data_IF_685433089525
#
_entry.id   IF_685433089525
#
_cell.length_a   1.000
_cell.length_b   1.000
_cell.length_c   1.000
_cell.angle_alpha   90.00
_cell.angle_beta   90.00
_cell.angle_gamma   90.00
#
_symmetry.space_group_name_H-M   'P 1'
#
loop_
_entity.id
_entity.type
_entity.pdbx_description
1 polymer ?
#
# COMPACT_ATOMS: atom_id res chain seq x y z
N UNK A 1 -42.08 -23.28 30.45
CA UNK A 1 -40.67 -23.88 29.74
C UNK A 1 -39.33 -23.10 30.42
N UNK A 2 -38.84 -23.33 30.89
CA UNK A 2 -37.26 -22.88 31.56
C UNK A 2 -36.23 -23.89 30.16
N UNK A 3 -35.18 -22.16 29.56
CA UNK A 3 -34.40 -22.53 28.74
C UNK A 3 -33.57 -23.53 29.44
N UNK A 4 -32.38 -24.33 28.87
CA UNK A 4 -31.43 -25.21 29.41
C UNK A 4 -30.17 -23.98 29.53
N UNK A 5 -29.69 -23.80 30.78
CA UNK A 5 -28.43 -22.81 31.18
C UNK A 5 -27.23 -23.94 30.07
N UNK A 6 -26.49 -23.24 29.11
CA UNK A 6 -25.48 -23.93 28.94
C UNK A 6 -24.85 -23.62 29.88
N UNK A 7 -24.01 -25.56 29.88
CA UNK A 7 -23.25 -26.43 29.92
C UNK A 7 -21.37 -25.36 30.17
N UNK A 8 -21.53 -24.79 31.27
CA UNK A 8 -20.04 -23.95 31.00
C UNK A 8 -19.44 -24.70 31.67
N UNK A 9 -18.40 -25.72 30.99
CA UNK A 9 -17.22 -26.43 31.69
C UNK A 9 -16.52 -25.83 32.08
N UNK A 10 -16.70 -26.06 33.72
CA UNK A 10 -15.03 -25.51 34.02
C UNK A 10 -13.88 -25.96 33.56
N UNK A 11 -14.17 -26.63 32.77
CA UNK A 11 -11.96 -27.07 32.67
C UNK A 11 -11.41 -26.24 32.07
N UNK A 12 -11.69 -25.15 31.42
CA UNK A 12 -10.85 -24.43 30.52
C UNK A 12 -9.58 -23.57 31.54
N UNK A 13 -9.90 -23.85 33.03
CA UNK A 13 -8.70 -23.36 33.77
C UNK A 13 -7.41 -24.32 33.64
N UNK A 14 -7.76 -25.76 33.29
CA UNK A 14 -6.33 -26.93 33.51
C UNK A 14 -5.98 -27.13 31.96
N UNK A 15 -6.04 -25.89 31.01
CA UNK A 15 -4.86 -26.04 29.79
C UNK A 15 -3.64 -25.62 30.34
N UNK A 16 -2.61 -26.22 30.05
CA UNK A 16 -1.29 -25.84 30.48
C UNK A 16 -1.31 -24.78 29.89
N UNK A 17 -1.59 -23.32 29.96
CA UNK A 17 -1.13 -22.29 28.75
C UNK A 17 0.46 -21.79 28.63
N UNK A 18 0.60 -23.21 27.45
CA UNK A 18 2.10 -22.37 27.17
C UNK A 18 2.57 -21.08 27.31
N UNK A 19 3.92 -20.77 27.70
CA UNK A 19 4.19 -19.04 28.02
C UNK A 19 4.45 -18.40 26.98
N UNK A 20 3.38 -17.53 26.75
CA UNK A 20 3.33 -16.63 25.05
C UNK A 20 4.60 -15.45 25.60
N UNK A 21 5.76 -15.78 25.04
CA UNK A 21 7.05 -14.58 25.27
C UNK A 21 6.38 -13.65 23.59
N UNK A 22 7.31 -12.45 24.14
CA UNK A 22 7.48 -11.27 22.32
C UNK A 22 8.91 -11.33 22.67
N UNK A 23 9.74 -12.13 21.77
CA UNK A 23 10.94 -12.14 21.88
C UNK A 23 11.75 -10.68 21.64
N UNK A 24 10.82 -10.39 20.64
CA UNK A 24 11.26 -8.70 20.08
C UNK A 24 11.53 -7.84 21.06
N UNK A 25 10.27 -8.03 22.46
CA UNK A 25 10.01 -6.99 23.05
C UNK A 25 10.38 -7.38 24.75
N UNK A 26 11.27 -8.64 24.47
CA UNK A 26 11.64 -9.18 26.07
C UNK A 26 10.65 -9.61 26.58
N UNK A 27 9.03 -9.48 26.37
CA UNK A 27 8.15 -9.41 26.94
C UNK A 27 7.41 -11.20 26.95
N UNK A 28 7.19 -11.26 28.13
CA UNK A 28 6.56 -12.45 28.68
C UNK A 28 4.80 -12.83 29.56
N UNK A 29 4.18 -13.17 29.10
CA UNK A 29 2.84 -13.46 29.60
C UNK A 29 2.75 -13.91 30.66
N UNK A 30 2.76 -13.36 32.00
CA UNK A 30 2.87 -14.07 32.89
C UNK A 30 1.29 -14.42 33.67
N UNK A 31 1.14 -16.13 33.15
CA UNK A 31 0.00 -16.30 33.14
C UNK A 31 -1.15 -16.35 34.86
N UNK A 32 0.20 -16.35 36.10
CA UNK A 32 -0.52 -16.41 37.32
C UNK A 32 -1.10 -14.47 37.61
N UNK A 33 -0.52 -13.92 37.10
CA UNK A 33 -0.94 -12.58 36.84
C UNK A 33 -2.20 -12.07 36.23
N UNK A 34 -2.27 -12.49 35.28
CA UNK A 34 -3.15 -12.51 34.12
C UNK A 34 -2.75 -11.30 33.17
N UNK A 35 -1.30 -10.83 33.34
CA UNK A 35 -0.56 -9.25 33.09
C UNK A 35 0.81 -9.88 32.35
N UNK A 36 1.25 -8.51 31.42
CA UNK A 36 2.58 -8.96 30.55
C UNK A 36 3.37 -8.39 31.38
N UNK A 37 4.62 -8.68 31.79
CA UNK A 37 5.77 -9.18 32.66
C UNK A 37 6.95 -8.10 31.49
N UNK A 38 7.47 -7.35 31.60
CA UNK A 38 8.40 -6.40 30.52
C UNK A 38 9.68 -6.25 31.11
N UNK A 39 10.73 -7.21 31.10
CA UNK A 39 12.24 -7.08 31.79
C UNK A 39 12.66 -5.24 31.30
N UNK A 40 12.72 -4.83 32.06
CA UNK A 40 13.14 -3.53 32.15
C UNK A 40 13.03 -2.33 31.00
N UNK A 41 13.78 -1.15 31.55
CA UNK A 41 13.74 0.21 30.89
C UNK A 41 14.19 0.03 29.08
N UNK A 42 15.10 -1.23 28.83
CA UNK A 42 15.44 -1.32 27.44
C UNK A 42 14.62 -1.69 26.75
N UNK A 43 13.51 -2.67 26.93
CA UNK A 43 12.30 -3.33 26.41
C UNK A 43 11.38 -1.71 25.63
N UNK A 44 11.32 -0.79 26.34
CA UNK A 44 10.67 0.68 25.96
C UNK A 44 11.41 1.31 24.96
N UNK A 45 12.91 1.44 24.77
CA UNK A 45 14.18 1.59 23.82
C UNK A 45 13.55 0.80 22.59
N UNK A 46 13.68 -0.33 22.69
CA UNK A 46 13.67 -1.57 21.67
C UNK A 46 12.40 -1.06 20.99
N UNK A 47 11.42 -1.03 21.96
CA UNK A 47 9.78 -0.58 21.20
C UNK A 47 9.86 0.46 20.54
N UNK A 48 10.20 1.63 21.05
CA UNK A 48 10.69 2.77 20.18
C UNK A 48 11.61 2.60 19.55
N UNK A 49 12.56 1.74 19.25
CA UNK A 49 13.50 2.03 18.13
C UNK A 49 12.48 0.91 16.85
N UNK A 50 11.95 -0.16 17.14
CA UNK A 50 11.32 -0.43 16.23
C UNK A 50 10.06 0.33 15.79
N UNK A 51 9.01 1.04 16.63
CA UNK A 51 8.45 1.87 16.05
C UNK A 51 8.89 3.10 15.43
N UNK A 52 9.65 3.51 15.79
CA UNK A 52 10.70 4.68 14.87
C UNK A 52 11.52 3.87 13.43
N UNK A 53 11.76 2.68 13.50
CA UNK A 53 12.06 1.98 12.49
C UNK A 53 10.88 1.92 11.19
N UNK A 54 9.42 1.14 12.10
CA UNK A 54 8.33 0.87 10.97
C UNK A 54 7.94 2.78 10.27
N UNK A 55 7.91 3.54 11.40
CA UNK A 55 7.61 4.75 10.86
C UNK A 55 7.94 5.37 9.29
N UNK A 56 9.89 5.36 10.03
CA UNK A 56 10.99 5.64 8.38
C UNK A 56 10.44 4.32 7.49
N UNK A 57 10.22 3.54 7.61
CA UNK A 57 9.89 2.47 6.55
C UNK A 57 8.64 3.33 5.62
N UNK A 58 7.70 3.50 6.61
CA UNK A 58 6.44 3.72 5.93
C UNK A 58 6.14 5.24 5.36
N UNK A 59 7.02 6.02 5.49
CA UNK A 59 7.60 7.34 4.94
C UNK A 59 8.30 7.23 3.58
N UNK A 60 9.17 5.98 3.54
CA UNK A 60 10.00 5.70 2.37
C UNK A 60 8.77 4.83 1.46
N UNK A 61 8.18 4.01 1.77
CA UNK A 61 6.95 3.45 0.69
C UNK A 61 6.52 5.00 0.43
N UNK A 62 5.75 5.39 1.20
CA UNK A 62 4.87 6.52 0.67
C UNK A 62 5.89 7.46 -0.66
N UNK A 63 6.70 8.07 0.04
CA UNK A 63 7.65 8.80 -0.89
C UNK A 63 8.05 8.21 -2.33
N UNK A 64 8.18 6.64 -2.32
CA UNK A 64 8.18 5.64 -2.98
C UNK A 64 6.89 5.30 -4.39
N UNK A 65 6.02 5.63 -3.83
CA UNK A 65 4.17 5.79 -4.30
C UNK A 65 4.16 6.88 -5.29
N UNK A 66 4.81 7.84 -4.54
CA UNK A 66 4.49 9.38 -5.41
C UNK A 66 5.41 9.23 -6.51
N UNK A 67 6.87 9.18 -6.23
CA UNK A 67 7.80 8.80 -7.32
C UNK A 67 7.19 7.89 -8.15
N UNK A 68 6.54 6.63 -8.12
CA UNK A 68 5.88 6.10 -8.99
C UNK A 68 4.87 6.40 -10.10
N UNK A 69 3.89 6.94 -9.13
CA UNK A 69 2.77 7.87 -9.08
C UNK A 69 2.92 9.02 -10.29
N UNK A 70 4.04 9.72 -10.26
CA UNK A 70 4.65 10.51 -11.55
C UNK A 70 5.11 10.48 -12.54
N UNK A 71 5.47 9.27 -12.45
CA UNK A 71 6.22 8.15 -13.54
C UNK A 71 4.93 7.91 -14.19
N UNK A 72 4.02 7.51 -13.61
CA UNK A 72 2.56 6.48 -14.60
C UNK A 72 2.26 8.15 -15.20
N UNK A 73 1.94 9.04 -14.64
CA UNK A 73 1.86 10.10 -15.05
C UNK A 73 2.50 10.98 -16.21
N UNK A 74 3.57 10.45 -16.20
CA UNK A 74 4.41 11.01 -17.25
C UNK A 74 4.21 10.21 -18.23
N UNK A 75 4.12 8.84 -18.35
CA UNK A 75 4.44 8.01 -19.49
C UNK A 75 2.90 7.56 -19.68
N UNK A 76 1.84 8.12 -19.37
CA UNK A 76 0.72 8.48 -19.67
C UNK A 76 0.52 9.11 -20.97
N UNK A 77 1.16 11.00 -20.41
CA UNK A 77 1.65 11.50 -21.26
C UNK A 77 2.21 11.37 -22.66
N UNK A 78 3.39 10.62 -22.72
CA UNK A 78 4.18 10.52 -23.19
C UNK A 78 3.40 9.34 -24.36
N UNK A 79 2.43 8.40 -24.16
CA UNK A 79 2.22 7.58 -25.00
C UNK A 79 1.08 8.15 -25.49
N UNK A 80 -0.20 9.24 -25.18
CA UNK A 80 -0.73 10.27 -25.60
C UNK A 80 -0.06 11.31 -26.72
N UNK A 81 0.93 11.43 -26.62
CA UNK A 81 1.50 12.14 -27.63
C UNK A 81 2.02 11.58 -28.92
N UNK A 82 2.55 10.27 -28.49
CA UNK A 82 2.82 8.81 -29.87
C UNK A 82 1.59 9.09 -30.56
N UNK A 83 0.31 8.70 -29.67
CA UNK A 83 -0.92 8.23 -30.64
C UNK A 83 -1.09 9.75 -31.33
N UNK A 84 -1.24 10.58 -30.63
CA UNK A 84 -1.35 11.92 -31.56
C UNK A 84 -0.56 11.97 -32.88
N UNK A 85 0.74 11.52 -32.74
CA UNK A 85 1.56 11.67 -33.66
C UNK A 85 1.08 10.84 -34.94
N UNK A 86 1.10 9.19 -34.38
CA UNK A 86 0.87 8.32 -35.26
C UNK A 86 -0.67 8.51 -35.75
N UNK A 87 -1.63 9.12 -35.24
CA UNK A 87 -2.88 9.23 -36.11
C UNK A 87 -3.15 10.13 -37.11
N UNK A 88 -2.25 11.78 -36.51
CA UNK A 88 -1.74 12.82 -37.16
C UNK A 88 -0.98 12.29 -38.87
N UNK A 89 -0.11 11.44 -38.61
CA UNK A 89 0.83 11.40 -39.97
C UNK A 89 -0.08 9.75 -40.23
N UNK A 90 -0.92 9.25 -39.91
CA UNK A 90 -1.18 7.76 -40.61
C UNK A 90 -0.97 7.44 -41.82
N UNK A 91 -1.88 8.21 -42.94
CA UNK A 91 -1.67 8.23 -44.13
C UNK A 91 -0.36 8.32 -44.80
N UNK A 92 0.40 8.96 -43.78
CA UNK A 92 1.75 9.15 -44.86
C UNK A 92 2.59 7.70 -44.33
N UNK A 93 2.66 7.48 -42.63
CA UNK A 93 3.70 6.02 -42.58
C UNK A 93 2.53 5.02 -42.82
N UNK A 94 1.23 4.66 -43.60
CA UNK A 94 0.84 3.90 -44.00
C UNK A 94 1.21 3.29 -45.39
N UNK A 95 1.49 4.68 -46.32
CA UNK A 95 1.94 4.85 -47.48
C UNK A 95 3.92 4.48 -47.26
N UNK A 96 4.15 4.47 -46.49
CA UNK A 96 5.72 4.41 -46.16
C UNK A 96 5.89 2.73 -45.75
N UNK A 97 4.58 1.75 -45.69
CA UNK A 97 4.74 0.22 -44.53
C UNK A 97 4.86 0.54 -43.42
N UNK A 98 4.63 1.36 -42.77
CA UNK A 98 5.03 1.20 -41.46
C UNK A 98 3.25 0.67 -40.51
N UNK A 99 3.49 -0.15 -39.91
CA UNK A 99 2.26 -0.64 -39.29
C UNK A 99 1.37 0.25 -38.12
N UNK A 100 1.32 1.20 -39.19
CA UNK A 100 0.51 2.26 -37.75
C UNK A 100 -1.10 1.70 -37.50
N UNK A 101 -1.91 1.16 -38.18
CA UNK A 101 -3.51 0.95 -37.92
C UNK A 101 -3.17 -0.04 -37.15
N UNK A 102 -2.05 -1.48 -36.71
CA UNK A 102 -2.04 -2.29 -36.01
C UNK A 102 -1.63 -1.91 -34.30
N UNK A 103 -0.58 -0.51 -34.93
CA UNK A 103 -0.36 0.31 -33.03
C UNK A 103 -1.25 0.76 -32.58
N UNK A 104 -2.08 2.01 -33.38
CA UNK A 104 -3.87 2.60 -33.14
C UNK A 104 -4.86 1.61 -33.07
N UNK A 105 -4.74 0.28 -33.12
CA UNK A 105 -5.37 -0.59 -32.58
C UNK A 105 -5.09 -1.44 -31.08
N UNK A 106 -3.64 -1.12 -30.73
CA UNK A 106 -3.51 -2.16 -29.54
C UNK A 106 -3.25 -0.83 -28.71
N UNK A 107 -2.71 -0.03 -29.24
CA UNK A 107 -3.10 1.98 -28.19
C UNK A 107 -4.68 1.64 -27.70
N UNK A 108 -5.06 2.24 -26.50
CA UNK A 108 -6.43 2.62 -26.28
C UNK A 108 -6.12 4.05 -26.32
N UNK A 109 -6.02 4.17 -28.13
CA UNK A 109 -5.93 5.70 -28.18
C UNK A 109 -7.46 6.20 -27.87
N UNK A 110 -8.52 5.90 -28.55
CA UNK A 110 -10.05 6.44 -27.79
C UNK A 110 -10.03 7.14 -26.17
N UNK A 111 -9.37 5.89 -25.43
CA UNK A 111 -8.97 6.26 -24.44
C UNK A 111 -8.31 7.39 -23.61
N UNK A 112 -7.03 7.34 -24.00
CA UNK A 112 -5.88 8.42 -23.78
C UNK A 112 -6.36 9.82 -24.64
N UNK A 113 -7.38 9.58 -25.69
CA UNK A 113 -8.00 11.23 -26.18
C UNK A 113 -9.07 11.43 -25.32
N UNK A 114 -10.01 10.15 -24.80
CA UNK A 114 -11.35 11.30 -23.52
C UNK A 114 -10.33 11.03 -22.32
N UNK A 115 -9.57 10.16 -21.53
CA UNK A 115 -9.18 11.44 -20.87
C UNK A 115 -8.65 12.23 -20.25
N UNK A 116 -9.01 13.23 -20.17
CA UNK A 116 -8.67 14.51 -19.61
C UNK A 116 -8.22 15.14 -18.25
N UNK A 117 -8.61 14.16 -17.36
CA UNK A 117 -7.92 14.05 -16.18
C UNK A 117 -7.10 13.38 -15.69
N UNK A 118 -5.77 12.99 -16.35
CA UNK A 118 -4.64 12.67 -15.92
C UNK A 118 -4.30 13.17 -14.76
N UNK A 119 -4.38 14.81 -14.66
CA UNK A 119 -3.97 15.78 -13.56
C UNK A 119 -4.65 15.23 -12.32
N UNK A 120 -5.64 14.89 -12.06
CA UNK A 120 -6.24 14.71 -11.14
C UNK A 120 -5.47 13.47 -9.86
N UNK A 121 -5.27 12.80 -10.34
CA UNK A 121 -4.84 11.48 -9.54
C UNK A 121 -3.18 11.31 -9.45
N UNK A 122 -2.47 12.43 -9.80
CA UNK A 122 -1.18 13.23 -9.40
C UNK A 122 -1.30 13.90 -7.92
N UNK A 123 -2.48 14.93 -7.87
CA UNK A 123 -3.26 15.87 -6.98
C UNK A 123 -3.22 14.99 -5.67
N UNK A 124 -4.52 14.19 -6.09
CA UNK A 124 -4.82 13.05 -4.97
C UNK A 124 -3.80 12.43 -4.04
N UNK A 125 -3.03 11.67 -4.83
CA UNK A 125 -1.52 11.29 -4.25
C UNK A 125 -0.75 11.98 -3.41
N UNK A 126 -0.28 12.74 -4.12
CA UNK A 126 0.65 14.60 -3.68
C UNK A 126 -0.24 15.08 -2.15
N UNK A 127 -1.77 15.30 -2.49
CA UNK A 127 -2.33 15.86 -1.16
C UNK A 127 -2.03 14.58 0.25
N UNK A 128 -3.09 13.76 -0.19
CA UNK A 128 -3.10 12.48 0.82
C UNK A 128 -1.04 12.15 1.54
N UNK A 129 -0.44 12.56 0.74
CA UNK A 129 1.37 12.72 1.76
C UNK A 129 1.33 13.61 2.29
N UNK A 130 0.86 14.63 1.80
CA UNK A 130 1.50 16.53 2.69
C UNK A 130 0.85 15.51 3.76
N UNK A 131 -0.11 16.23 3.61
CA UNK A 131 -1.20 15.62 5.08
C UNK A 131 -0.88 14.74 6.35
N UNK A 132 -0.41 13.41 5.99
CA UNK A 132 0.17 12.45 6.29
C UNK A 132 1.63 12.87 7.16
N UNK A 133 2.50 13.92 6.48
CA UNK A 133 4.04 14.26 6.87
C UNK A 133 3.50 15.23 7.90
N UNK A 134 2.74 15.84 7.66
CA UNK A 134 2.62 17.61 8.58
C UNK A 134 1.00 17.17 9.80
N UNK A 135 0.76 15.83 10.15
CA UNK A 135 -0.16 15.78 10.96
C UNK A 135 1.10 14.95 12.19
#
# INVERSE_FOLDING_TARGET
MVAPKPDINPDWRNEDFLPVSIPVLGAHFEVQRAAWVVESGESKSKESQIRNNYKREELRQGFLMHLLTDKEVKLMRVRKEIAMILKEHEGILDMQGFPVKELLAQTDVERLLKEEDIGEIGKTTTEIFKEKILS
#
